data_IF_551640244174
#
_entry.id   IF_551640244174
#
_cell.length_a   1.000
_cell.length_b   1.000
_cell.length_c   1.000
_cell.angle_alpha   90.00
_cell.angle_beta   90.00
_cell.angle_gamma   90.00
#
_symmetry.space_group_name_H-M   'P 1'
#
loop_
_entity.id
_entity.type
_entity.pdbx_description
1 polymer ?
#
# COMPACT_ATOMS: atom_id res chain seq x y z
N UNK A 1 21.34 17.46 8.73
CA UNK A 1 19.83 16.70 8.96
C UNK A 1 18.66 17.65 9.46
N UNK A 2 18.76 18.60 9.75
CA UNK A 2 17.57 19.87 9.33
C UNK A 2 16.95 19.97 8.36
N UNK A 3 17.60 19.96 7.36
CA UNK A 3 17.03 19.99 6.10
C UNK A 3 16.42 18.84 5.62
N UNK A 4 16.69 17.80 5.80
CA UNK A 4 16.11 15.97 5.51
C UNK A 4 14.79 15.74 6.43
N UNK A 5 14.75 16.61 7.66
CA UNK A 5 13.61 16.32 8.03
C UNK A 5 12.65 17.02 7.50
N UNK A 6 12.54 18.44 6.34
CA UNK A 6 11.93 19.25 6.43
C UNK A 6 11.48 18.66 4.68
N UNK A 7 12.19 18.09 4.01
CA UNK A 7 11.75 17.13 2.92
C UNK A 7 11.29 16.41 3.09
N UNK A 8 11.31 15.24 4.05
CA UNK A 8 10.49 14.45 4.15
C UNK A 8 8.93 14.93 4.47
N UNK A 9 8.64 15.76 5.45
CA UNK A 9 7.48 16.77 5.54
C UNK A 9 6.50 17.19 4.46
N UNK A 10 7.46 17.68 3.46
CA UNK A 10 7.18 18.25 2.39
C UNK A 10 6.80 17.23 1.04
N UNK A 11 7.77 15.69 1.34
CA UNK A 11 7.22 15.01 0.52
C UNK A 11 5.89 14.16 0.58
N UNK A 12 5.94 14.13 2.34
CA UNK A 12 4.30 13.41 3.08
C UNK A 12 3.41 14.16 2.47
N UNK A 13 3.23 15.65 2.85
CA UNK A 13 2.18 16.52 2.27
C UNK A 13 2.31 16.69 0.94
N UNK A 14 3.08 16.86 0.23
CA UNK A 14 2.55 16.43 -1.65
C UNK A 14 1.81 15.35 -1.46
N UNK A 15 2.50 13.98 -1.22
CA UNK A 15 1.87 12.41 -1.89
C UNK A 15 0.59 12.23 -0.89
N UNK A 16 0.46 13.25 0.24
CA UNK A 16 -1.36 12.95 0.63
C UNK A 16 -1.83 13.84 0.23
N UNK A 17 -1.53 14.74 -0.70
CA UNK A 17 -2.70 15.73 -1.58
C UNK A 17 -2.90 14.77 -2.53
N UNK A 18 -2.02 14.43 -3.15
CA UNK A 18 -1.77 13.61 -4.68
C UNK A 18 -2.50 12.38 -4.10
N UNK A 19 -2.86 11.79 -3.31
CA UNK A 19 -3.44 10.56 -3.30
C UNK A 19 -4.85 10.44 -2.56
N UNK A 20 -5.59 11.53 -2.34
CA UNK A 20 -6.45 12.25 -1.65
C UNK A 20 -7.51 12.80 -2.87
N UNK A 21 -6.65 13.30 -3.56
CA UNK A 21 -7.01 13.87 -5.54
C UNK A 21 -7.69 12.28 -5.79
N UNK A 22 -6.14 11.51 -6.01
CA UNK A 22 -6.32 10.22 -6.70
C UNK A 22 -7.52 9.49 -6.62
N UNK A 23 -8.74 9.59 -6.75
CA UNK A 23 -10.08 8.78 -6.54
C UNK A 23 -9.51 6.84 -6.80
N UNK A 24 -9.43 6.91 -7.98
CA UNK A 24 -8.82 5.03 -8.32
C UNK A 24 -7.99 4.84 -7.02
N UNK A 25 -6.44 5.76 -6.96
CA UNK A 25 -5.61 5.29 -5.36
C UNK A 25 -6.58 4.76 -3.54
N UNK A 26 -7.60 6.20 -4.28
CA UNK A 26 -8.59 5.99 -2.86
C UNK A 26 -8.67 4.46 -2.86
N UNK A 27 -9.69 4.28 -4.19
CA UNK A 27 -10.45 2.95 -4.17
C UNK A 27 -9.84 1.74 -3.70
N UNK A 28 -8.49 1.56 -4.52
CA UNK A 28 -7.74 0.07 -4.49
C UNK A 28 -6.90 0.33 -2.69
N UNK A 29 -6.83 1.24 -2.01
CA UNK A 29 -6.86 1.63 -0.61
C UNK A 29 -7.23 0.73 0.06
N UNK A 30 -8.66 1.36 -0.17
CA UNK A 30 -9.61 0.81 0.23
C UNK A 30 -10.85 -0.68 -0.10
N UNK A 31 -10.48 -0.93 -0.79
CA UNK A 31 -11.19 -2.06 -1.57
C UNK A 31 -11.49 -3.36 -1.01
N UNK A 32 -10.64 -3.81 -0.50
CA UNK A 32 -10.35 -4.82 0.47
C UNK A 32 -11.13 -5.08 1.96
N UNK A 33 -11.00 -3.54 2.70
CA UNK A 33 -11.74 -3.21 3.80
C UNK A 33 -13.09 -3.02 3.74
N UNK A 34 -13.25 -2.79 2.79
CA UNK A 34 -14.77 -2.46 2.38
C UNK A 34 -15.72 -3.76 1.89
N UNK A 35 -14.84 -4.31 1.03
CA UNK A 35 -15.36 -5.80 0.34
C UNK A 35 -15.64 -6.50 2.03
N UNK A 36 -14.71 -6.94 2.39
CA UNK A 36 -14.94 -7.65 3.72
C UNK A 36 -16.16 -6.71 4.69
N UNK A 37 -16.03 -5.65 5.19
CA UNK A 37 -17.08 -4.81 5.75
C UNK A 37 -18.55 -4.93 5.29
N UNK A 38 -18.98 -5.32 3.66
CA UNK A 38 -20.14 -5.18 3.00
C UNK A 38 -20.34 -6.80 3.02
N UNK A 39 -19.46 -7.77 2.85
CA UNK A 39 -19.67 -9.41 3.52
C UNK A 39 -20.26 -9.16 4.58
N UNK A 40 -19.65 -9.16 5.99
CA UNK A 40 -19.82 -8.98 7.18
C UNK A 40 -21.16 -8.31 7.83
N UNK A 41 -21.56 -7.38 6.59
CA UNK A 41 -22.99 -6.52 7.15
C UNK A 41 -24.43 -7.56 6.14
N UNK A 42 -23.65 -8.03 5.30
CA UNK A 42 -24.68 -8.57 4.59
C UNK A 42 -25.10 -10.20 5.08
N UNK A 43 -24.17 -10.48 5.99
CA UNK A 43 -25.05 -11.68 7.16
C UNK A 43 -23.68 -12.84 6.19
N UNK A 44 -22.98 -12.51 5.34
CA UNK A 44 -22.75 -14.14 4.47
C UNK A 44 -21.92 -14.69 5.51
N UNK A 45 -22.76 -16.41 6.04
CA UNK A 45 -21.75 -17.22 7.08
C UNK A 45 -20.51 -17.59 6.67
N UNK A 46 -20.66 -18.08 5.41
CA UNK A 46 -19.32 -18.74 4.70
C UNK A 46 -18.17 -17.80 4.98
N UNK A 47 -17.79 -16.50 5.48
CA UNK A 47 -17.14 -15.43 5.25
C UNK A 47 -16.75 -14.79 6.93
N UNK A 48 -18.12 -15.63 7.81
CA UNK A 48 -18.01 -14.87 9.29
C UNK A 48 -16.79 -15.38 10.11
N UNK A 49 -16.01 -14.85 10.59
CA UNK A 49 -14.76 -15.29 11.25
C UNK A 49 -13.91 -15.38 10.70
N UNK A 50 -13.63 -15.39 9.71
CA UNK A 50 -12.49 -15.91 9.05
C UNK A 50 -12.41 -14.56 7.60
N UNK A 51 -11.46 -13.68 8.00
CA UNK A 51 -11.35 -12.41 7.32
C UNK A 51 -9.68 -12.69 6.72
N UNK A 52 -9.31 -13.27 7.47
CA UNK A 52 -7.73 -13.44 7.08
C UNK A 52 -6.75 -13.40 5.37
N UNK A 53 -7.65 -13.69 4.73
CA UNK A 53 -7.28 -13.90 3.16
C UNK A 53 -7.57 -12.57 2.92
N UNK A 54 -8.70 -11.73 3.48
CA UNK A 54 -8.78 -10.12 3.34
C UNK A 54 -7.84 -9.20 3.82
N UNK A 55 -7.48 -9.98 4.43
CA UNK A 55 -6.15 -8.98 5.60
C UNK A 55 -4.81 -9.46 4.73
N UNK A 56 -4.50 -10.46 4.74
CA UNK A 56 -3.46 -10.68 3.39
C UNK A 56 -3.52 -10.13 2.29
N UNK A 57 -4.62 -10.22 1.54
CA UNK A 57 -4.57 -8.98 -0.05
C UNK A 57 -3.88 -7.56 0.57
N UNK A 58 -4.73 -7.08 1.49
CA UNK A 58 -4.26 -5.77 1.80
C UNK A 58 -3.09 -5.48 2.25
N UNK A 59 -2.59 -6.34 2.87
CA UNK A 59 -0.91 -6.11 3.43
C UNK A 59 -0.04 -6.93 2.03
N UNK A 60 -0.45 -7.41 1.12
CA UNK A 60 0.67 -7.48 0.12
C UNK A 60 0.08 -7.08 -1.41
N UNK A 61 -1.13 -6.67 -1.69
CA UNK A 61 -1.39 -6.59 -3.04
C UNK A 61 -1.43 -4.83 -2.93
N UNK A 62 -1.96 -4.09 -1.81
CA UNK A 62 -2.26 -2.90 -1.89
C UNK A 62 -0.77 -1.74 -1.35
N UNK A 63 0.01 -2.31 -0.84
CA UNK A 63 0.83 -1.53 -1.28
C UNK A 63 2.22 -2.03 -2.62
N UNK A 64 1.66 -3.09 -2.83
CA UNK A 64 2.67 -3.25 -4.16
C UNK A 64 2.15 -2.35 -5.21
N UNK A 65 0.67 -2.12 -5.22
CA UNK A 65 0.36 -1.49 -6.20
C UNK A 65 -0.03 -0.21 -6.34
N UNK A 66 0.37 0.49 -5.16
CA UNK A 66 -0.36 1.84 -4.70
C UNK A 66 0.99 2.89 -4.96
N UNK A 67 2.61 1.63 -4.62
CA UNK A 67 3.69 1.95 -4.41
C UNK A 67 4.38 2.54 -5.95
N UNK A 68 3.81 1.05 -6.79
CA UNK A 68 4.49 1.18 -8.12
C UNK A 68 3.80 2.39 -8.48
N UNK A 69 2.38 2.43 -8.39
CA UNK A 69 1.54 3.21 -9.19
C UNK A 69 2.08 4.36 -9.42
N UNK A 70 2.69 5.04 -7.82
CA UNK A 70 2.98 6.53 -7.81
C UNK A 70 4.74 6.57 -8.70
N UNK A 71 5.44 6.03 -8.15
CA UNK A 71 6.52 5.90 -8.83
C UNK A 71 6.35 5.94 -10.51
N UNK A 72 6.07 5.08 -10.91
CA UNK A 72 5.76 5.36 -12.58
C UNK A 72 4.87 6.58 -12.93
N UNK A 73 3.48 6.62 -11.80
CA UNK A 73 3.25 7.90 -12.38
C UNK A 73 4.47 9.31 -12.07
N UNK A 74 5.06 9.33 -11.21
CA UNK A 74 6.22 10.44 -11.19
C UNK A 74 7.22 10.42 -12.35
N UNK A 75 7.38 9.17 -12.32
CA UNK A 75 8.62 8.90 -13.73
C UNK A 75 7.64 9.53 -15.19
N UNK A 76 6.75 8.94 -15.25
CA UNK A 76 6.07 9.23 -16.94
C UNK A 76 5.65 10.97 -16.80
N UNK A 77 5.33 11.31 -15.79
CA UNK A 77 5.30 13.21 -15.63
C UNK A 77 6.85 14.17 -15.90
N UNK A 78 7.92 12.94 -15.45
CA UNK A 78 9.06 13.88 -15.45
C UNK A 78 9.47 14.49 -14.14
N UNK A 79 8.14 14.41 -13.34
CA UNK A 79 8.22 14.90 -11.63
C UNK A 79 9.56 14.51 -10.45
N UNK A 80 9.78 13.09 -10.67
CA UNK A 80 10.55 12.57 -10.94
C UNK A 80 12.41 12.62 -10.64
N UNK A 81 12.60 13.09 -12.00
CA UNK A 81 13.90 13.66 -11.93
C UNK A 81 13.93 15.60 -11.39
N UNK A 82 12.72 16.13 -12.24
CA UNK A 82 12.71 17.60 -11.18
C UNK A 82 12.80 17.32 -9.51
N UNK A 83 12.10 16.35 -8.97
CA UNK A 83 12.96 16.37 -7.45
C UNK A 83 14.35 16.10 -7.59
N UNK A 84 14.96 15.10 -8.15
CA UNK A 84 16.19 14.94 -8.02
C UNK A 84 17.26 15.67 -8.19
N UNK A 85 16.71 16.77 -9.55
CA UNK A 85 17.64 17.87 -9.29
C UNK A 85 17.19 19.15 -8.51
N UNK A 86 16.52 18.96 -7.59
CA UNK A 86 16.24 19.85 -6.74
C UNK A 86 16.95 19.71 -5.21
N UNK A 87 17.28 18.06 -5.63
CA UNK A 87 18.33 18.39 -4.64
C UNK A 87 17.88 17.26 -3.21
N UNK A 88 16.43 16.39 -3.66
CA UNK A 88 15.72 15.90 -2.62
C UNK A 88 16.69 14.45 -2.93
N UNK A 89 17.03 13.64 -1.98
CA UNK A 89 17.48 12.43 -2.06
C UNK A 89 17.12 10.95 -2.52
N UNK A 90 17.07 9.92 -2.71
CA UNK A 90 16.33 9.24 -3.06
C UNK A 90 15.55 8.43 -1.62
N UNK A 91 16.54 8.41 -0.53
CA UNK A 91 16.57 8.08 0.64
C UNK A 91 14.69 8.98 1.25
N UNK A 92 15.45 9.83 1.00
CA UNK A 92 14.17 11.27 1.60
C UNK A 92 12.77 11.03 0.62
N UNK A 93 13.15 10.73 -0.70
CA UNK A 93 11.53 10.01 -1.26
C UNK A 93 10.95 9.41 -0.99
N UNK A 94 12.08 7.87 -0.68
CA UNK A 94 11.36 6.60 -0.73
C UNK A 94 10.67 6.80 0.91
N UNK A 95 11.33 7.41 1.93
CA UNK A 95 10.48 7.24 3.13
C UNK A 95 8.99 8.07 3.28
N UNK A 96 9.30 9.04 2.44
CA UNK A 96 8.04 10.08 2.39
C UNK A 96 6.65 9.24 1.90
N UNK A 97 6.87 8.67 0.71
CA UNK A 97 5.98 7.45 0.30
C UNK A 97 5.31 6.97 1.42
N UNK A 98 6.45 5.92 1.73
CA UNK A 98 6.41 5.08 2.75
C UNK A 98 5.43 5.17 3.81
N UNK A 99 5.57 6.62 4.39
CA UNK A 99 5.30 6.91 5.52
C UNK A 99 3.90 7.30 5.65
N UNK A 100 3.46 7.99 4.27
CA UNK A 100 2.07 7.92 3.99
C UNK A 100 1.14 7.37 3.53
N UNK A 101 1.58 6.11 2.59
CA UNK A 101 1.51 4.90 2.20
C UNK A 101 0.87 4.45 3.54
N UNK A 102 1.77 4.09 4.03
CA UNK A 102 1.80 3.23 5.60
C UNK A 102 0.24 3.51 6.69
N UNK A 103 0.29 4.86 7.11
CA UNK A 103 -0.60 5.28 7.41
C UNK A 103 -2.30 5.33 6.89
N UNK A 104 -2.05 5.18 6.09
CA UNK A 104 -3.34 4.70 4.88
C UNK A 104 -3.71 2.98 5.13
N UNK A 105 -2.86 2.33 5.33
CA UNK A 105 -2.88 0.56 5.23
C UNK A 105 -2.95 0.74 6.90
N UNK A 106 -2.56 1.38 7.44
CA UNK A 106 -2.66 1.27 9.05
C UNK A 106 -4.18 1.18 9.25
N UNK A 107 -4.75 2.36 8.90
CA UNK A 107 -5.97 2.84 8.85
C UNK A 107 -7.02 1.64 8.29
N UNK A 108 -7.19 1.04 7.08
CA UNK A 108 -7.42 -0.16 6.83
C UNK A 108 -7.25 -1.40 7.41
N UNK A 109 -6.14 -1.57 8.23
CA UNK A 109 -6.48 -2.76 9.36
C UNK A 109 -7.45 -2.46 10.62
N UNK A 110 -7.37 -1.07 10.82
CA UNK A 110 -8.43 -0.49 11.95
C UNK A 110 -9.92 -0.87 11.62
N UNK A 111 -10.28 -1.12 10.20
CA UNK A 111 -11.49 -1.34 9.97
C UNK A 111 -11.93 -3.23 9.95
N UNK A 112 -10.48 -3.81 9.52
CA UNK A 112 -10.54 -5.19 9.63
C UNK A 112 -10.75 -5.67 11.01
N UNK A 113 -10.19 -5.61 12.06
CA UNK A 113 -10.30 -5.48 13.17
C UNK A 113 -11.37 -5.18 13.98
N UNK A 114 -12.41 -3.81 13.61
CA UNK A 114 -13.57 -3.74 14.34
C UNK A 114 -14.52 -4.48 13.75
N UNK A 115 -14.28 -4.96 12.43
CA UNK A 115 -15.23 -6.15 12.06
C UNK A 115 -15.07 -7.35 11.95
N UNK A 116 -13.84 -8.05 12.61
CA UNK A 116 -13.44 -9.60 13.26
C UNK A 116 -12.66 -10.39 12.78
N UNK A 117 -12.50 -9.53 11.76
CA UNK A 117 -11.57 -10.36 10.58
C UNK A 117 -10.23 -11.03 11.05
N UNK A 118 -9.80 -10.14 12.20
CA UNK A 118 -8.39 -10.55 12.99
C UNK A 118 -8.69 -11.15 14.16
N UNK A 119 -9.59 -11.92 14.73
CA UNK A 119 -10.52 -12.27 15.91
C UNK A 119 -9.54 -13.64 16.32
N UNK A 120 -8.97 -14.49 15.31
CA UNK A 120 -8.69 -15.81 15.37
C UNK A 120 -6.75 -15.68 15.65
N UNK A 121 -6.25 -14.90 15.73
CA UNK A 121 -5.29 -14.20 15.81
C UNK A 121 -4.74 -13.66 17.15
N UNK A 122 -3.49 -13.83 17.69
CA UNK A 122 -2.95 -12.81 18.99
C UNK A 122 -2.94 -11.38 18.38
N UNK A 123 -2.99 -10.46 18.91
CA UNK A 123 -3.95 -8.91 18.11
C UNK A 123 -2.35 -8.13 18.16
N UNK A 124 -1.59 -8.49 18.72
CA UNK A 124 0.21 -8.11 18.94
C UNK A 124 0.72 -9.12 17.55
N UNK A 125 0.85 -10.23 17.67
CA UNK A 125 1.34 -10.84 16.60
C UNK A 125 0.96 -10.76 15.54
N UNK A 126 -0.03 -10.56 14.61
CA UNK A 126 -1.17 -9.74 14.00
C UNK A 126 -0.70 -8.67 12.99
N UNK A 127 -0.78 -7.46 13.89
CA UNK A 127 -0.02 -6.26 13.99
C UNK A 127 1.54 -6.24 13.65
N UNK A 128 2.35 -7.23 14.19
CA UNK A 128 3.41 -7.41 13.93
C UNK A 128 4.35 -7.64 12.32
N UNK A 129 3.18 -9.05 12.35
CA UNK A 129 3.26 -9.83 11.11
C UNK A 129 3.49 -8.75 10.10
N UNK A 130 2.22 -8.10 10.07
CA UNK A 130 1.55 -7.40 8.78
C UNK A 130 2.02 -6.14 8.90
N UNK A 131 2.96 -5.60 9.70
CA UNK A 131 4.13 -4.37 9.70
C UNK A 131 4.83 -4.48 8.80
N UNK A 132 5.32 -5.74 8.73
CA UNK A 132 6.31 -6.18 8.47
C UNK A 132 6.15 -6.53 6.82
N UNK A 133 5.01 -7.54 6.45
CA UNK A 133 4.04 -7.56 5.25
C UNK A 133 4.04 -6.45 4.63
N UNK A 134 3.62 -5.48 5.00
CA UNK A 134 3.63 -4.17 4.33
C UNK A 134 4.80 -3.23 3.86
N UNK A 135 6.21 -3.36 4.70
CA UNK A 135 7.20 -2.97 4.45
C UNK A 135 7.86 -3.51 3.24
N UNK A 136 7.42 -5.35 3.51
CA UNK A 136 8.55 -5.50 1.93
C UNK A 136 7.68 -5.53 0.82
N UNK A 137 6.27 -5.33 0.92
CA UNK A 137 5.50 -5.14 -0.74
C UNK A 137 5.51 -3.74 -0.63
N UNK A 138 6.21 -2.67 0.04
CA UNK A 138 6.13 -1.23 -0.17
C UNK A 138 7.83 -1.47 -1.17
N UNK A 139 8.77 -2.27 -0.50
CA UNK A 139 10.42 -2.54 -1.25
C UNK A 139 10.03 -3.18 -2.90
N UNK A 140 9.13 -4.07 -2.51
CA UNK A 140 8.40 -4.79 -3.95
C UNK A 140 7.99 -3.54 -4.71
N UNK A 141 6.82 -2.93 -4.74
CA UNK A 141 6.56 -1.90 -5.17
C UNK A 141 7.32 -0.86 -5.88
N UNK A 142 8.26 -0.73 -5.20
CA UNK A 142 9.67 0.67 -5.54
C UNK A 142 10.17 -0.40 -6.75
N UNK A 143 10.44 -1.59 -6.89
CA UNK A 143 11.37 -2.17 -7.76
C UNK A 143 10.18 -2.28 -9.09
N UNK A 144 8.70 -2.75 -8.93
CA UNK A 144 8.10 -2.25 -9.85
C UNK A 144 7.69 -1.64 -10.74
N UNK A 145 7.53 0.19 -9.90
CA UNK A 145 7.45 1.43 -9.99
C UNK A 145 8.87 1.40 -10.84
N UNK A 146 10.17 1.24 -10.32
CA UNK A 146 11.20 2.00 -11.45
C UNK A 146 11.14 1.08 -12.87
N UNK A 147 10.69 -0.14 -12.83
CA UNK A 147 10.72 -1.22 -14.25
C UNK A 147 9.78 -1.12 -15.08
N UNK A 148 8.34 -0.28 -14.27
CA UNK A 148 7.45 -0.09 -15.32
C UNK A 148 7.32 1.54 -15.88
N UNK A 149 7.23 1.29 -17.33
CA UNK A 149 7.53 2.95 -17.95
C UNK A 149 5.80 3.46 -17.61
N UNK A 150 4.68 3.36 -17.40
CA UNK A 150 4.32 4.49 -16.81
C UNK A 150 3.18 3.35 -16.27
N UNK A 151 2.28 4.11 -15.58
CA UNK A 151 1.13 4.18 -14.66
C UNK A 151 0.12 2.59 -15.23
N UNK A 152 -0.11 2.70 -16.39
CA UNK A 152 -1.02 1.69 -17.18
C UNK A 152 -0.06 0.54 -17.03
N UNK A 153 1.26 0.37 -17.71
CA UNK A 153 2.30 -1.09 -17.09
C UNK A 153 1.97 -1.47 -15.82
N UNK A 154 1.92 -0.66 -14.95
CA UNK A 154 2.08 -1.51 -13.74
C UNK A 154 1.32 -2.17 -13.72
N UNK A 155 -0.12 -2.54 -13.79
CA UNK A 155 -1.08 -3.60 -13.50
C UNK A 155 -0.22 -4.91 -14.27
N UNK A 156 0.29 -4.38 -15.07
CA UNK A 156 0.85 -5.77 -15.76
C UNK A 156 1.75 -6.61 -15.65
N UNK A 157 2.84 -5.36 -14.78
CA UNK A 157 3.69 -6.30 -14.22
C UNK A 157 3.94 -6.45 -12.42
N UNK A 158 2.69 -5.66 -11.60
CA UNK A 158 2.06 -6.05 -10.47
C UNK A 158 0.88 -7.32 -10.53
N UNK A 159 0.12 -7.25 -11.22
CA UNK A 159 -0.63 -8.58 -10.66
C UNK A 159 0.05 -9.59 -10.71
N UNK A 160 0.79 -10.43 -12.07
CA UNK A 160 1.41 -11.78 -11.79
C UNK A 160 2.50 -11.83 -10.80
N UNK A 161 3.08 -10.50 -10.12
CA UNK A 161 4.05 -10.58 -8.57
C UNK A 161 3.51 -10.67 -7.80
N UNK A 162 2.09 -9.95 -7.06
CA UNK A 162 1.52 -10.18 -6.43
C UNK A 162 0.31 -11.48 -6.24
N UNK A 163 0.07 -12.07 -7.28
CA UNK A 163 -0.69 -13.85 -7.20
C UNK A 163 0.45 -14.03 -6.78
N UNK A 164 1.56 -14.55 -7.25
CA UNK A 164 2.25 -15.36 -7.08
C UNK A 164 2.63 -15.25 -5.78
N UNK A 165 3.03 -13.86 -4.82
CA UNK A 165 3.44 -13.78 -3.46
C UNK A 165 2.17 -14.29 -2.38
N UNK A 166 0.97 -13.98 -2.88
CA UNK A 166 -0.54 -14.00 -2.31
C UNK A 166 -0.27 -16.03 -2.40
N UNK A 167 -0.29 -16.16 -3.02
CA UNK A 167 -0.29 -17.76 -3.07
C UNK A 167 0.80 -18.51 -2.71
N UNK A 168 2.06 -17.82 -2.37
CA UNK A 168 3.44 -18.98 -2.07
C UNK A 168 3.33 -19.79 -0.41
N UNK A 169 2.04 -18.65 0.28
CA UNK A 169 2.20 -19.58 1.33
C UNK A 169 0.72 -20.45 1.34
N UNK A 170 0.26 -21.01 0.26
CA UNK A 170 -0.75 -21.87 0.22
C UNK A 170 -0.40 -23.14 0.00
N UNK A 171 0.60 -23.32 -0.52
CA UNK A 171 1.59 -24.42 -1.26
C UNK A 171 2.67 -24.89 -0.32
#
# INVERSE_FOLDING_TARGET
MINSLRVIRAMINKEKTDILRNKKMLIIMFIFPVIYLFITFAGIQEFKGDGSAFVLMHSIMVPIQIIASIVAEEKEKGTFKMLMMSGVRAFEYIIGIMVIVMMFLVFGMVIFDQTGATKNSDTFEAVIVNMIAFILSMMIGFIIGVISDNQVSVGAVSLPVTLIIFFMPIV
#
